data_IF_315843073758
#
_entry.id   IF_315843073758
#
_cell.length_a   1.000
_cell.length_b   1.000
_cell.length_c   1.000
_cell.angle_alpha   90.00
_cell.angle_beta   90.00
_cell.angle_gamma   90.00
#
_symmetry.space_group_name_H-M   'P 1'
#
loop_
_entity.id
_entity.type
_entity.pdbx_description
1 polymer ?
#
# COMPACT_ATOMS: atom_id res chain seq x y z
N UNK A 1 52.40 -11.25 -51.19
CA UNK A 1 52.20 -10.63 -50.23
C UNK A 1 50.90 -11.25 -49.49
N UNK A 2 50.66 -12.51 -48.48
CA UNK A 2 48.91 -12.97 -48.47
C UNK A 2 48.07 -11.67 -48.09
N UNK A 3 47.30 -11.87 -47.61
CA UNK A 3 46.47 -11.12 -47.15
C UNK A 3 45.76 -11.65 -45.96
N UNK A 4 46.41 -12.40 -45.88
CA UNK A 4 45.76 -13.32 -44.23
C UNK A 4 46.77 -12.40 -43.28
N UNK A 5 47.35 -11.81 -43.21
CA UNK A 5 47.18 -10.94 -41.67
C UNK A 5 46.70 -9.83 -41.65
N UNK A 6 45.49 -9.20 -42.12
CA UNK A 6 44.48 -8.45 -42.00
C UNK A 6 43.32 -8.69 -41.13
N UNK A 7 43.22 -9.81 -40.35
CA UNK A 7 42.52 -10.54 -40.31
C UNK A 7 42.42 -11.21 -38.65
N UNK A 8 43.80 -10.86 -38.48
CA UNK A 8 43.64 -10.41 -36.70
C UNK A 8 42.87 -9.06 -36.21
N UNK A 9 41.71 -8.97 -35.32
CA UNK A 9 41.25 -7.95 -35.13
C UNK A 9 42.25 -8.07 -33.55
N UNK A 10 42.91 -7.07 -33.52
CA UNK A 10 43.52 -7.05 -32.01
C UNK A 10 42.31 -7.05 -31.07
N UNK A 11 42.03 -7.80 -30.42
CA UNK A 11 40.92 -7.76 -29.16
C UNK A 11 41.37 -6.82 -28.46
N UNK A 12 41.28 -5.59 -28.96
CA UNK A 12 40.97 -4.56 -27.57
C UNK A 12 39.78 -5.16 -26.31
N UNK A 13 40.44 -5.97 -25.13
CA UNK A 13 40.37 -5.96 -24.26
C UNK A 13 39.75 -4.97 -23.52
N UNK A 14 38.88 -4.43 -23.85
CA UNK A 14 37.87 -3.38 -23.11
C UNK A 14 37.65 -4.52 -21.79
N UNK A 15 38.32 -4.46 -20.63
CA UNK A 15 37.93 -4.30 -19.68
C UNK A 15 36.98 -3.67 -19.28
N UNK A 16 35.89 -3.25 -19.48
CA UNK A 16 34.28 -3.07 -19.35
C UNK A 16 34.62 -3.12 -17.93
N UNK A 17 35.51 -2.00 -16.98
CA UNK A 17 34.67 -2.46 -15.33
C UNK A 17 33.72 -2.43 -15.57
N UNK A 18 32.55 -3.55 -15.05
CA UNK A 18 31.32 -3.30 -14.87
C UNK A 18 30.99 -2.34 -13.70
N UNK A 19 31.57 -1.26 -14.09
CA UNK A 19 30.48 0.19 -13.07
C UNK A 19 29.22 0.10 -12.98
N UNK A 20 28.44 -0.92 -13.25
CA UNK A 20 26.80 -0.78 -13.30
C UNK A 20 27.18 -2.12 -11.88
N UNK A 21 27.46 -2.83 -11.79
CA UNK A 21 27.51 -3.48 -10.49
C UNK A 21 28.15 -2.60 -9.33
N UNK A 22 28.84 -2.02 -9.49
CA UNK A 22 30.12 -1.38 -8.46
C UNK A 22 28.94 -0.05 -7.96
N UNK A 23 28.35 0.35 -9.30
CA UNK A 23 26.90 1.35 -8.82
C UNK A 23 26.24 0.86 -7.33
N UNK A 24 25.41 -0.14 -8.14
CA UNK A 24 24.52 -1.24 -7.50
C UNK A 24 24.75 -1.25 -5.65
N UNK A 25 26.19 -1.83 -5.84
CA UNK A 25 26.86 -2.14 -4.51
C UNK A 25 26.84 -1.40 -3.45
N UNK A 26 27.21 0.14 -3.99
CA UNK A 26 27.34 1.24 -3.50
C UNK A 26 25.80 1.70 -2.78
N UNK A 27 24.62 2.19 -3.78
CA UNK A 27 23.33 2.11 -3.83
C UNK A 27 22.62 1.03 -2.75
N UNK A 28 23.07 -0.66 -2.81
CA UNK A 28 22.72 -1.49 -1.54
C UNK A 28 23.37 -0.57 0.08
N UNK A 29 24.17 -0.83 0.18
CA UNK A 29 24.73 -0.51 0.78
C UNK A 29 24.25 0.63 1.90
N UNK A 30 23.98 1.70 1.17
CA UNK A 30 23.64 3.23 1.15
C UNK A 30 22.08 2.98 1.40
N UNK A 31 21.27 1.96 0.82
CA UNK A 31 19.92 1.66 1.25
C UNK A 31 19.75 0.65 2.49
N UNK A 32 20.71 0.04 3.10
CA UNK A 32 20.57 -0.84 4.53
C UNK A 32 21.48 0.01 5.62
N UNK A 33 21.99 0.71 4.95
CA UNK A 33 22.81 1.88 5.92
C UNK A 33 21.33 2.92 6.74
N UNK A 34 20.87 3.67 5.48
CA UNK A 34 19.82 4.73 6.33
C UNK A 34 18.34 4.15 6.00
N UNK A 35 18.29 3.19 5.56
CA UNK A 35 16.89 2.69 5.76
C UNK A 35 16.51 1.55 6.00
N UNK A 36 17.61 0.71 6.98
CA UNK A 36 17.99 -0.27 7.29
C UNK A 36 16.85 -1.43 7.35
N UNK A 37 17.45 -2.55 6.03
CA UNK A 37 16.53 -3.67 5.31
C UNK A 37 15.25 -3.43 6.25
N UNK A 38 14.84 -3.22 5.53
CA UNK A 38 13.02 -4.17 5.95
C UNK A 38 13.31 -5.21 5.46
N UNK A 39 13.82 -5.98 6.61
CA UNK A 39 13.93 -7.37 6.74
C UNK A 39 12.84 -7.93 6.42
N UNK A 40 12.85 -9.10 5.72
CA UNK A 40 11.38 -9.69 5.33
C UNK A 40 10.66 -10.77 6.76
N UNK A 41 11.71 -10.10 7.60
CA UNK A 41 10.55 -10.30 9.23
C UNK A 41 9.80 -9.37 9.39
N UNK A 42 9.75 -8.28 8.83
CA UNK A 42 9.07 -7.21 8.73
C UNK A 42 7.56 -6.83 8.43
N UNK A 43 7.28 -8.08 6.88
CA UNK A 43 6.21 -8.52 6.21
C UNK A 43 6.01 -10.00 7.00
N UNK A 44 7.02 -10.92 7.31
CA UNK A 44 6.63 -12.21 8.06
C UNK A 44 6.15 -12.39 9.63
N UNK A 45 6.24 -10.82 10.10
CA UNK A 45 5.80 -10.53 11.54
C UNK A 45 4.27 -9.60 11.18
N UNK A 46 4.19 -9.24 10.18
CA UNK A 46 2.70 -8.08 9.94
C UNK A 46 1.76 -9.86 9.46
N UNK A 47 2.21 -11.33 9.66
CA UNK A 47 1.27 -12.19 9.42
C UNK A 47 1.38 -13.18 10.85
N UNK A 48 2.32 -12.87 11.44
CA UNK A 48 2.45 -13.50 13.11
C UNK A 48 1.88 -13.19 13.89
N UNK A 49 1.13 -11.72 14.00
CA UNK A 49 0.37 -11.70 15.21
C UNK A 49 -1.58 -11.34 13.92
N UNK A 50 -1.71 -12.60 13.61
CA UNK A 50 -2.89 -12.92 13.35
C UNK A 50 -3.74 -13.31 14.76
N UNK A 51 -4.02 -11.64 15.65
CA UNK A 51 -5.02 -12.17 16.98
C UNK A 51 -5.92 -12.19 16.22
N UNK A 52 -6.56 -13.61 16.58
CA UNK A 52 -7.90 -13.85 16.03
C UNK A 52 -8.55 -12.71 16.75
N UNK A 53 -9.13 -11.63 15.37
CA UNK A 53 -10.06 -10.40 16.23
C UNK A 53 -11.28 -11.26 16.48
N UNK A 54 -11.55 -10.98 17.78
CA UNK A 54 -12.69 -11.78 18.48
C UNK A 54 -14.04 -11.46 17.45
N UNK A 55 -14.70 -12.59 17.16
CA UNK A 55 -15.83 -12.55 16.03
C UNK A 55 -16.53 -11.61 16.52
N UNK A 56 -16.73 -10.19 16.27
CA UNK A 56 -17.70 -9.18 16.79
C UNK A 56 -19.07 -9.71 15.83
N UNK A 57 -20.38 -9.88 17.15
CA UNK A 57 -21.29 -10.09 16.52
C UNK A 57 -21.83 -9.22 15.79
N UNK A 58 -22.03 -9.90 14.92
CA UNK A 58 -22.98 -9.30 13.71
C UNK A 58 -23.44 -8.42 13.90
N UNK A 59 -23.87 -7.19 13.38
CA UNK A 59 -24.64 -5.31 13.80
C UNK A 59 -25.76 -6.21 13.51
N UNK A 60 -27.09 -6.03 14.60
CA UNK A 60 -28.47 -6.02 13.96
C UNK A 60 -29.22 -5.18 13.25
N UNK A 61 -30.09 -5.18 12.85
CA UNK A 61 -31.40 -4.78 12.31
C UNK A 61 -31.51 -3.12 13.16
N UNK A 62 -31.60 -3.54 14.39
CA UNK A 62 -31.46 -2.61 15.50
C UNK A 62 -30.50 -1.42 15.73
N UNK A 63 -29.47 -2.25 15.65
CA UNK A 63 -27.85 -1.34 16.05
C UNK A 63 -27.64 -0.96 14.65
N UNK A 64 -27.95 -0.86 13.39
CA UNK A 64 -27.75 -0.07 12.08
C UNK A 64 -28.91 1.15 12.17
N UNK A 65 -29.86 0.79 12.76
CA UNK A 65 -31.38 2.07 12.79
C UNK A 65 -30.44 3.36 14.05
N UNK A 66 -29.93 2.42 15.19
CA UNK A 66 -29.89 3.39 16.24
C UNK A 66 -28.26 4.00 15.87
N UNK A 67 -28.00 3.54 15.32
CA UNK A 67 -26.09 3.96 14.51
C UNK A 67 -27.09 5.56 13.50
N UNK A 68 -28.02 5.46 12.71
CA UNK A 68 -27.89 5.84 11.62
C UNK A 68 -28.29 7.33 12.60
N UNK A 69 -29.56 6.89 13.40
CA UNK A 69 -29.99 7.89 14.25
C UNK A 69 -28.81 8.58 14.97
N UNK A 70 -28.09 8.29 15.33
CA UNK A 70 -26.83 9.06 15.98
C UNK A 70 -26.05 10.47 15.18
N UNK A 71 -26.04 9.31 14.01
CA UNK A 71 -25.35 10.17 13.28
C UNK A 71 -26.35 11.08 12.45
N UNK A 72 -27.66 11.14 12.16
CA UNK A 72 -28.08 11.94 12.06
C UNK A 72 -28.08 13.35 12.82
N UNK A 73 -28.21 13.10 14.05
CA UNK A 73 -28.45 13.99 15.27
C UNK A 73 -26.79 14.75 15.34
N UNK A 74 -25.61 14.30 15.18
CA UNK A 74 -24.39 15.19 15.03
C UNK A 74 -24.35 15.41 13.80
N UNK A 75 -24.59 15.27 12.97
CA UNK A 75 -25.21 16.20 11.45
C UNK A 75 -25.71 17.36 11.53
N UNK A 76 -27.12 17.04 11.76
CA UNK A 76 -27.63 18.27 11.98
C UNK A 76 -27.03 19.19 13.22
N UNK A 77 -26.72 19.28 14.55
CA UNK A 77 -25.66 20.05 15.43
C UNK A 77 -24.60 20.52 14.69
N UNK A 78 -24.02 19.77 13.67
CA UNK A 78 -22.81 19.95 12.65
C UNK A 78 -23.33 20.86 11.47
N UNK A 79 -22.80 22.33 11.64
CA UNK A 79 -22.56 23.41 10.16
C UNK A 79 -21.27 22.94 9.60
N UNK A 80 -20.62 21.89 9.59
CA UNK A 80 -19.27 21.60 9.40
C UNK A 80 -19.88 20.55 7.88
N UNK A 81 -20.87 20.02 8.16
CA UNK A 81 -21.36 18.85 7.35
C UNK A 81 -22.26 19.46 5.87
N UNK A 82 -22.07 19.15 4.64
CA UNK A 82 -23.02 19.92 3.47
C UNK A 82 -24.04 19.16 3.85
N UNK A 83 -25.18 19.88 2.67
CA UNK A 83 -26.56 19.63 2.25
C UNK A 83 -26.64 17.99 1.87
N UNK A 84 -25.22 17.43 1.26
CA UNK A 84 -25.50 16.45 0.77
C UNK A 84 -25.58 14.98 1.68
N UNK A 85 -24.75 15.15 2.58
CA UNK A 85 -24.52 13.78 3.10
C UNK A 85 -26.06 13.94 4.28
N UNK A 86 -26.79 14.87 4.93
CA UNK A 86 -27.93 14.78 5.35
C UNK A 86 -28.87 14.16 4.09
N UNK A 87 -29.08 14.58 3.06
CA UNK A 87 -29.71 14.08 1.91
C UNK A 87 -29.73 12.07 2.10
N UNK A 88 -28.20 12.04 2.00
CA UNK A 88 -27.70 10.37 2.04
C UNK A 88 -28.15 9.55 2.89
N UNK A 89 -27.93 10.35 4.60
CA UNK A 89 -28.41 9.79 5.52
C UNK A 89 -29.96 9.58 5.58
N UNK A 90 -30.96 10.56 4.85
CA UNK A 90 -32.16 10.75 4.84
C UNK A 90 -32.81 9.23 4.23
N UNK A 91 -31.85 8.69 3.00
CA UNK A 91 -32.50 7.86 1.84
C UNK A 91 -31.85 6.56 2.65
N UNK A 92 -30.88 6.50 2.87
CA UNK A 92 -30.76 5.39 3.96
C UNK A 92 -31.43 5.45 5.05
N UNK A 93 -32.07 5.99 5.55
CA UNK A 93 -33.39 6.01 6.53
C UNK A 93 -34.39 5.19 6.10
N UNK A 94 -34.27 5.72 4.70
CA UNK A 94 -35.99 5.26 3.53
C UNK A 94 -35.69 3.59 3.71
N UNK A 95 -34.19 3.20 3.29
CA UNK A 95 -33.78 2.18 2.40
C UNK A 95 -33.72 0.83 3.69
N UNK A 96 -33.86 1.30 4.76
CA UNK A 96 -33.34 0.78 6.38
C UNK A 96 -34.62 0.47 6.42
N UNK A 97 -35.47 1.39 6.88
CA UNK A 97 -37.01 1.51 7.01
C UNK A 97 -38.33 0.06 6.32
N UNK A 98 -37.71 0.31 4.78
CA UNK A 98 -38.05 -0.82 3.84
C UNK A 98 -37.58 -2.30 4.32
N UNK A 99 -36.64 -2.65 4.62
CA UNK A 99 -36.16 -4.01 5.13
C UNK A 99 -36.54 -4.58 6.56
#
# INVERSE_FOLDING_TARGET
>A
MSLASFLNPIEEAEEEEDITTHANTILQEVIQEHLGLLSTEAEAEAEAEAEEEPERPLPTLQDARHALQTLIEYTEGSNKLGKSYSRALERLTTDIEAL
#
